data_IF_827014647953
#
_entry.id   IF_827014647953
#
_cell.length_a   1.000
_cell.length_b   1.000
_cell.length_c   1.000
_cell.angle_alpha   90.00
_cell.angle_beta   90.00
_cell.angle_gamma   90.00
#
_symmetry.space_group_name_H-M   'P 1'
#
loop_
_entity.id
_entity.type
_entity.pdbx_description
1 polymer ?
#
# COMPACT_ATOMS: atom_id res chain seq x y z
N UNK A 1 10.51 12.83 -7.81
CA UNK A 1 9.99 11.51 -7.59
C UNK A 1 9.27 10.68 -8.62
N UNK A 2 10.12 9.49 -8.40
CA UNK A 2 9.81 8.30 -9.58
C UNK A 2 8.34 7.55 -9.15
N UNK A 3 7.73 6.42 -9.91
CA UNK A 3 6.96 5.77 -9.47
C UNK A 3 7.81 4.41 -9.22
N UNK A 4 7.82 3.89 -7.94
CA UNK A 4 8.45 2.61 -7.46
C UNK A 4 8.16 1.53 -7.55
N UNK A 5 6.32 1.39 -7.35
CA UNK A 5 5.78 0.56 -7.42
C UNK A 5 4.17 0.91 -7.36
N UNK A 6 3.27 0.13 -7.89
CA UNK A 6 1.41 -0.04 -7.58
C UNK A 6 0.70 -1.30 -7.71
N UNK A 7 -0.32 -0.76 -6.98
CA UNK A 7 -0.86 -2.27 -6.81
C UNK A 7 -2.08 -1.66 -6.83
N UNK A 8 -3.17 -2.46 -7.78
CA UNK A 8 -4.88 -2.36 -7.96
C UNK A 8 -5.22 -2.62 -6.60
N UNK A 9 -6.08 -1.70 -5.72
CA UNK A 9 -7.10 -1.92 -4.82
C UNK A 9 -8.44 -2.73 -5.46
N UNK A 10 -8.50 -4.22 -5.45
CA UNK A 10 -9.56 -4.75 -5.89
C UNK A 10 -10.74 -4.58 -4.98
N UNK A 11 -11.25 -3.23 -5.64
CA UNK A 11 -13.10 -3.48 -5.26
C UNK A 11 -14.01 -3.33 -6.29
N UNK A 12 -15.36 -3.52 -5.55
CA UNK A 12 -16.24 -3.90 -6.99
C UNK A 12 -16.78 -2.57 -8.02
N UNK A 13 -16.76 -1.27 -7.16
CA UNK A 13 -16.93 -0.24 -7.62
C UNK A 13 -16.48 1.29 -7.88
N UNK A 14 -15.16 1.16 -7.19
CA UNK A 14 -13.98 2.12 -7.31
C UNK A 14 -12.63 1.38 -7.87
N UNK A 15 -11.97 1.98 -8.87
CA UNK A 15 -10.67 1.31 -9.68
C UNK A 15 -9.88 2.37 -8.54
N UNK A 16 -8.92 2.10 -7.56
CA UNK A 16 -7.79 3.14 -7.10
C UNK A 16 -6.49 1.79 -6.52
N UNK A 17 -6.21 2.56 -6.64
CA UNK A 17 -4.35 1.93 -6.67
C UNK A 17 -3.65 2.71 -5.32
N UNK A 18 -2.84 1.74 -4.57
CA UNK A 18 -1.89 2.24 -4.20
C UNK A 18 -0.83 2.08 -5.48
N UNK A 19 -0.07 3.36 -5.14
CA UNK A 19 0.93 3.50 -6.03
C UNK A 19 2.59 4.59 -4.66
N UNK A 20 4.01 3.81 -4.92
CA UNK A 20 5.32 4.21 -4.30
C UNK A 20 5.61 4.74 -5.03
N UNK A 21 6.20 6.04 -4.62
CA UNK A 21 6.79 7.24 -5.18
C UNK A 21 8.14 7.06 -4.86
N UNK A 22 8.96 7.29 -4.88
CA UNK A 22 10.48 7.33 -4.32
C UNK A 22 11.67 8.31 -4.62
N UNK A 23 12.36 9.01 -4.11
CA UNK A 23 13.03 9.93 -4.39
C UNK A 23 14.10 9.82 -3.40
N UNK A 24 15.05 9.14 -4.19
CA UNK A 24 16.69 8.58 -2.96
C UNK A 24 15.94 7.65 -1.75
N UNK A 25 16.31 7.72 -0.77
CA UNK A 25 15.51 7.30 0.77
C UNK A 25 14.15 7.72 0.92
N UNK A 26 13.39 9.20 0.63
CA UNK A 26 12.18 9.55 0.51
C UNK A 26 11.23 8.66 -0.05
N UNK A 27 10.24 8.18 0.43
CA UNK A 27 9.17 7.42 -0.52
C UNK A 27 8.06 8.29 0.25
N UNK A 28 7.01 8.23 -0.87
CA UNK A 28 5.56 8.22 -0.80
C UNK A 28 4.53 7.33 -0.65
N UNK A 29 3.76 6.95 0.08
CA UNK A 29 2.81 5.72 0.00
C UNK A 29 1.24 7.24 -0.56
N UNK A 30 0.60 6.92 -2.19
CA UNK A 30 -0.54 7.59 -2.50
C UNK A 30 -1.15 6.78 -2.36
N UNK A 31 -2.86 7.05 -2.65
CA UNK A 31 -3.56 6.82 -3.10
C UNK A 31 -4.18 7.09 -4.39
N UNK A 32 -4.63 6.15 -5.33
CA UNK A 32 -5.02 7.14 -6.62
C UNK A 32 -6.04 6.52 -6.81
N UNK A 33 -7.22 7.35 -7.50
CA UNK A 33 -8.80 7.20 -8.43
C UNK A 33 -8.46 7.21 -9.62
N UNK A 34 -9.01 6.23 -10.37
CA UNK A 34 -9.34 6.32 -11.29
C UNK A 34 -10.84 7.84 -11.74
N UNK A 35 -10.40 8.63 -12.75
CA UNK A 35 -10.92 9.67 -12.89
C UNK A 35 -11.94 9.60 -14.35
N UNK A 36 -11.45 8.70 -15.29
CA UNK A 36 -11.51 8.20 -16.79
C UNK A 36 -10.89 7.69 -17.64
N UNK A 37 -11.51 7.21 -18.06
CA UNK A 37 -10.75 6.32 -19.54
C UNK A 37 -11.18 6.10 -20.72
N UNK A 38 -9.66 6.13 -21.20
CA UNK A 38 -9.75 6.41 -22.94
C UNK A 38 -9.79 5.12 -23.23
N UNK A 39 -9.69 4.79 -24.67
CA UNK A 39 -9.49 3.81 -25.63
C UNK A 39 -8.57 2.79 -25.22
N UNK A 40 -7.25 3.29 -24.59
CA UNK A 40 -5.79 3.04 -24.64
C UNK A 40 -5.02 3.30 -22.86
N UNK A 41 -6.03 4.04 -22.14
CA UNK A 41 -5.56 4.43 -20.84
C UNK A 41 -6.36 4.86 -19.74
N UNK A 42 -6.31 4.30 -18.68
CA UNK A 42 -7.02 4.64 -17.67
C UNK A 42 -6.28 6.26 -17.50
N UNK A 43 -6.83 7.69 -16.74
CA UNK A 43 -6.31 8.60 -16.26
C UNK A 43 -6.60 8.89 -14.90
N UNK A 44 -5.76 8.43 -14.18
CA UNK A 44 -5.29 8.21 -12.96
C UNK A 44 -5.28 9.95 -11.91
N UNK A 45 -5.53 10.16 -10.94
CA UNK A 45 -5.53 11.48 -9.98
C UNK A 45 -5.15 10.73 -8.55
N UNK A 46 -4.04 11.74 -7.89
CA UNK A 46 -3.73 11.29 -6.11
C UNK A 46 -4.84 11.79 -5.68
N UNK A 47 -5.53 11.24 -4.81
CA UNK A 47 -6.09 11.81 -3.81
C UNK A 47 -6.01 11.90 -2.63
N UNK A 48 -4.58 11.07 -2.02
CA UNK A 48 -4.32 11.28 -1.05
C UNK A 48 -2.80 10.80 -0.72
N UNK A 49 -1.91 11.42 -0.05
CA UNK A 49 -0.71 10.53 0.17
C UNK A 49 -0.07 10.80 1.68
N UNK A 50 0.68 10.21 1.88
CA UNK A 50 1.38 10.03 2.83
C UNK A 50 2.81 9.53 2.89
N UNK A 51 3.75 10.32 3.63
CA UNK A 51 5.29 10.35 3.87
C UNK A 51 5.57 8.71 4.83
N UNK A 52 6.72 8.23 3.63
CA UNK A 52 6.95 6.77 4.44
C UNK A 52 8.36 7.11 5.24
N UNK A 53 8.28 6.46 6.37
CA UNK A 53 9.99 6.51 6.86
C UNK A 53 10.84 5.54 5.64
N UNK A 54 11.88 6.46 6.24
CA UNK A 54 13.80 5.53 5.67
C UNK A 54 12.86 4.06 5.97
N UNK A 55 13.08 3.18 4.83
CA UNK A 55 13.34 1.89 5.12
C UNK A 55 14.98 1.01 5.43
N UNK A 56 14.87 0.35 6.13
CA UNK A 56 15.97 -0.45 6.36
C UNK A 56 16.25 -1.77 5.01
N UNK A 57 17.37 -1.85 5.07
CA UNK A 57 17.13 -3.45 3.86
C UNK A 57 16.64 -4.44 4.25
N UNK A 58 16.24 -4.63 5.43
CA UNK A 58 15.36 -5.53 6.29
C UNK A 58 13.84 -5.33 5.83
N UNK A 59 13.43 -3.98 5.84
CA UNK A 59 12.14 -3.43 5.53
C UNK A 59 11.39 -3.21 4.11
N UNK A 60 10.92 -3.87 3.91
CA UNK A 60 9.75 -3.67 2.80
C UNK A 60 8.45 -3.06 2.65
N UNK A 61 7.57 -2.43 1.87
CA UNK A 61 6.53 -2.14 1.91
C UNK A 61 5.76 -2.89 0.94
N UNK A 62 4.54 -3.20 1.47
CA UNK A 62 3.53 -4.51 1.22
C UNK A 62 2.50 -3.56 1.03
N UNK A 63 1.53 -4.01 -0.03
CA UNK A 63 0.31 -3.40 -0.47
C UNK A 63 -0.57 -4.53 -0.94
N UNK A 64 -1.70 -4.49 -0.76
CA UNK A 64 -3.00 -5.87 -1.11
C UNK A 64 -2.40 -6.49 -1.12
N UNK A 65 -1.49 -7.57 -0.64
CA UNK A 65 -1.32 -8.59 0.26
C UNK A 65 -1.45 -8.75 1.57
N UNK A 66 -2.36 -8.02 2.79
CA UNK A 66 -2.45 -8.28 4.11
C UNK A 66 -3.74 -8.52 4.22
N UNK A 67 -3.57 -9.47 5.44
CA UNK A 67 -4.83 -9.44 6.45
C UNK A 67 -4.57 -8.85 7.46
N UNK A 68 -6.34 -8.91 7.86
CA UNK A 68 -6.52 -8.10 8.90
C UNK A 68 -7.27 -9.44 10.29
N UNK A 69 -6.93 -10.30 10.89
CA UNK A 69 -7.48 -11.22 11.95
C UNK A 69 -8.03 -12.35 11.32
N UNK A 70 -6.96 -12.60 10.08
CA UNK A 70 -7.35 -13.51 9.21
C UNK A 70 -7.86 -13.90 7.96
N UNK A 71 -8.48 -12.54 7.85
CA UNK A 71 -9.12 -11.97 6.35
C UNK A 71 -8.30 -10.80 5.44
N UNK A 72 -8.43 -11.17 3.89
CA UNK A 72 -7.53 -10.19 3.27
C UNK A 72 -8.53 -9.00 3.75
N UNK A 73 -8.02 -8.05 3.13
CA UNK A 73 -8.00 -6.44 3.17
C UNK A 73 -7.22 -5.92 2.68
N UNK A 74 -7.35 -5.43 0.86
CA UNK A 74 -6.62 -4.90 -0.01
C UNK A 74 -6.60 -3.76 0.11
N UNK A 75 -7.61 -2.97 0.87
CA UNK A 75 -6.88 -1.80 1.39
C UNK A 75 -5.68 -1.43 2.41
N UNK A 76 -5.24 -2.26 3.05
CA UNK A 76 -4.24 -2.33 3.64
C UNK A 76 -2.73 -2.34 2.78
N UNK A 77 -2.14 -1.07 3.45
CA UNK A 77 -0.70 -1.18 3.27
C UNK A 77 0.63 -1.06 4.47
N UNK A 78 1.25 -1.92 4.31
CA UNK A 78 2.48 -2.25 5.60
C UNK A 78 3.77 -2.20 5.15
N UNK A 79 4.52 -1.51 5.57
CA UNK A 79 5.84 -2.06 6.39
C UNK A 79 5.82 -2.89 7.11
N UNK A 80 6.69 -3.89 6.58
CA UNK A 80 7.20 -5.13 7.14
C UNK A 80 8.72 -5.57 6.98
N UNK A 81 9.49 -5.88 8.32
CA UNK A 81 10.44 -6.54 8.53
C UNK A 81 10.64 -7.91 8.46
N UNK A 82 11.60 -8.43 7.44
CA UNK A 82 12.08 -9.40 7.37
C UNK A 82 12.59 -10.25 8.77
N UNK A 83 11.88 -11.52 9.40
CA UNK A 83 12.19 -12.12 10.27
C UNK A 83 13.14 -13.24 10.14
N UNK A 84 13.91 -13.11 10.09
CA UNK A 84 15.26 -14.78 9.94
C UNK A 84 14.32 -15.62 10.55
N UNK A 85 14.30 -17.02 9.42
CA UNK A 85 13.39 -17.98 9.34
C UNK A 85 11.90 -17.95 9.70
N UNK A 86 11.33 -16.86 9.45
CA UNK A 86 10.02 -16.79 9.42
C UNK A 86 9.54 -16.75 8.31
N UNK A 87 8.33 -17.27 7.77
CA UNK A 87 7.28 -17.40 6.26
C UNK A 87 6.63 -15.38 6.40
N UNK A 88 6.88 -15.01 7.47
CA UNK A 88 6.02 -13.46 7.73
C UNK A 88 6.89 -12.77 8.29
N UNK A 89 7.10 -11.41 7.80
CA UNK A 89 7.77 -10.42 8.18
C UNK A 89 6.49 -9.50 9.31
N UNK A 90 7.66 -9.67 10.29
CA UNK A 90 6.65 -8.43 11.38
C UNK A 90 6.11 -7.05 11.01
N UNK A 91 4.46 -6.64 10.89
CA UNK A 91 4.27 -5.18 10.94
C UNK A 91 5.02 -4.05 11.56
N UNK A 92 5.18 -3.34 11.03
CA UNK A 92 6.14 -2.26 11.86
C UNK A 92 5.27 -0.89 11.58
N UNK A 93 4.27 -0.68 10.67
CA UNK A 93 3.95 0.26 10.34
C UNK A 93 2.74 0.09 8.97
N UNK A 94 1.90 0.40 9.30
CA UNK A 94 0.41 0.42 8.68
C UNK A 94 -0.71 1.38 8.35
N UNK A 95 -1.07 1.57 7.13
CA UNK A 95 -1.97 2.13 7.01
C UNK A 95 -2.97 1.39 5.94
N UNK A 96 -4.06 2.41 6.18
CA UNK A 96 -5.86 1.83 5.52
C UNK A 96 -5.94 2.70 4.64
N UNK A 97 -6.48 2.19 3.50
CA UNK A 97 -6.85 3.51 2.80
C UNK A 97 -8.66 3.59 2.30
N UNK A 98 -9.17 4.48 3.08
CA UNK A 98 -10.74 4.81 3.03
C UNK A 98 -10.90 5.07 1.53
N UNK A 99 -12.01 4.03 0.99
CA UNK A 99 -12.26 4.33 -0.49
C UNK A 99 -12.82 5.61 -0.69
N UNK A 100 -13.92 5.85 0.28
CA UNK A 100 -15.46 6.50 0.13
C UNK A 100 -14.44 8.15 0.42
N UNK A 101 -13.77 7.95 1.60
CA UNK A 101 -13.38 9.70 1.86
C UNK A 101 -11.84 9.93 0.79
N UNK A 102 -11.25 9.05 0.18
CA UNK A 102 -10.55 9.49 -0.75
C UNK A 102 -8.85 9.43 0.25
N UNK A 103 -9.40 9.17 0.76
CA UNK A 103 -7.94 9.26 2.82
C UNK A 103 -6.89 7.68 2.80
N UNK A 104 -5.86 8.05 3.39
CA UNK A 104 -4.39 7.02 3.68
C UNK A 104 -4.89 7.05 5.39
N UNK A 105 -5.68 6.28 6.05
CA UNK A 105 -5.21 6.19 7.49
C UNK A 105 -3.91 5.59 7.97
N UNK A 106 -3.54 6.03 9.18
CA UNK A 106 -2.41 5.09 10.30
C UNK A 106 -3.38 3.95 10.35
N UNK A 107 -2.80 3.35 11.07
CA UNK A 107 -3.86 1.53 11.49
C UNK A 107 -2.72 1.38 12.40
N UNK A 108 -3.56 0.48 13.62
CA UNK A 108 -2.51 -0.22 14.97
C UNK A 108 -1.70 -1.36 13.89
N UNK A 109 -1.16 -2.52 13.68
CA UNK A 109 -0.42 -2.93 13.41
C UNK A 109 -0.96 -4.34 13.93
N UNK A 110 -1.53 -4.45 15.40
CA UNK A 110 -2.11 -5.78 15.99
C UNK A 110 -3.08 -6.52 15.18
N UNK A 111 -2.70 -7.95 14.44
CA UNK A 111 -3.52 -8.79 13.95
C UNK A 111 -3.14 -8.20 12.22
N UNK A 112 -2.09 -7.74 11.59
CA UNK A 112 -2.19 -7.10 10.43
C UNK A 112 -0.83 -8.68 10.21
N UNK A 113 -1.58 -9.15 9.25
CA UNK A 113 -0.43 -9.93 8.55
C UNK A 113 -0.08 -10.20 7.24
N UNK A 114 0.77 -9.65 6.32
CA UNK A 114 1.11 -9.24 4.61
C UNK A 114 2.09 -10.46 4.29
N UNK A 115 1.22 -10.77 3.45
CA UNK A 115 2.89 -11.97 2.37
C UNK A 115 3.41 -11.17 2.04
N UNK A 116 4.62 -12.07 1.65
CA UNK A 116 5.32 -11.54 0.60
C UNK A 116 5.16 -11.57 -0.78
N UNK A 117 5.56 -10.76 -1.94
CA UNK A 117 5.42 -11.48 -3.41
C UNK A 117 6.28 -12.58 -3.75
N UNK A 118 5.83 -13.78 -4.15
CA UNK A 118 7.12 -15.04 -4.00
C UNK A 118 7.77 -14.49 -5.32
#
# INVERSE_FOLDING_TARGET
MERAGEALILDKQHHHAFVHYADGNKGHLALEQIIGWTDSKAAWETVDSVPLPDLSHEQILSYVMCELNGKFVPEIAAITERTKGADQGRVVKAWRADLDAGKIMEIATDGIVCGTEK
#
